data_IF_662424636605
#
_entry.id   IF_662424636605
#
_cell.length_a   1.000
_cell.length_b   1.000
_cell.length_c   1.000
_cell.angle_alpha   90.00
_cell.angle_beta   90.00
_cell.angle_gamma   90.00
#
_symmetry.space_group_name_H-M   'P 1'
#
loop_
_entity.id
_entity.type
_entity.pdbx_description
1 polymer ?
#
# COMPACT_ATOMS: atom_id res chain seq x y z
N UNK A 1 0.25 -21.11 -33.34
CA UNK A 1 -0.57 -20.24 -32.58
C UNK A 1 0.03 -19.38 -31.77
N UNK A 2 0.13 -18.05 -31.58
CA UNK A 2 0.37 -16.86 -30.72
C UNK A 2 -0.32 -17.25 -29.61
N UNK A 3 0.13 -17.63 -28.30
CA UNK A 3 -0.44 -17.44 -26.99
C UNK A 3 0.16 -16.87 -26.21
N UNK A 4 -1.07 -15.68 -25.98
CA UNK A 4 -0.57 -14.02 -25.90
C UNK A 4 -1.70 -14.74 -24.29
N UNK A 5 -0.47 -14.02 -23.44
CA UNK A 5 -0.74 -13.97 -22.23
C UNK A 5 -0.51 -11.72 -21.19
N UNK A 6 -1.74 -12.38 -20.54
CA UNK A 6 -1.57 -10.48 -20.23
C UNK A 6 -2.05 -10.73 -18.75
N UNK A 7 -1.37 -9.81 -18.17
CA UNK A 7 -1.37 -9.57 -17.06
C UNK A 7 -1.69 -7.82 -16.63
N UNK A 8 -3.16 -7.38 -16.04
CA UNK A 8 -3.41 -6.10 -15.94
C UNK A 8 -3.17 -5.86 -14.52
N UNK A 9 -3.22 -4.72 -13.77
CA UNK A 9 -3.12 -4.75 -12.60
C UNK A 9 -3.94 -2.53 -12.68
N UNK A 10 -4.87 -2.73 -11.70
CA UNK A 10 -4.68 -1.28 -11.33
C UNK A 10 -5.30 -0.76 -10.34
N UNK A 11 -4.78 -0.07 -9.30
CA UNK A 11 -4.86 0.35 -7.84
C UNK A 11 -5.16 1.59 -8.09
N UNK A 12 -6.53 2.07 -7.19
CA UNK A 12 -6.96 3.48 -6.94
C UNK A 12 -7.26 3.44 -5.68
N UNK A 13 -6.60 4.64 -4.70
CA UNK A 13 -6.34 5.33 -3.80
C UNK A 13 -7.40 6.49 -3.64
N UNK A 14 -8.33 6.82 -2.78
CA UNK A 14 -9.43 7.74 -3.12
C UNK A 14 -9.56 7.94 -1.75
N UNK A 15 -9.53 9.33 -1.36
CA UNK A 15 -9.92 10.05 0.11
C UNK A 15 -11.55 10.43 -0.36
N UNK A 16 -12.43 9.73 0.14
CA UNK A 16 -13.47 9.28 0.27
C UNK A 16 -14.15 10.38 1.49
N UNK A 17 -13.31 10.79 2.11
CA UNK A 17 -13.77 11.78 3.50
C UNK A 17 -12.75 12.56 4.61
N UNK A 18 -13.63 12.68 5.20
CA UNK A 18 -12.40 13.59 6.41
C UNK A 18 -11.31 12.09 7.07
N UNK A 19 -10.53 11.76 7.15
CA UNK A 19 -9.65 10.87 7.56
C UNK A 19 -10.26 9.58 6.58
N UNK A 20 -11.22 9.62 6.12
CA UNK A 20 -11.37 8.09 5.05
C UNK A 20 -10.34 7.74 3.92
N UNK A 21 -10.42 6.75 3.39
CA UNK A 21 -9.53 6.44 2.36
C UNK A 21 -9.56 4.95 1.99
N UNK A 22 -10.55 5.39 0.79
CA UNK A 22 -10.34 4.13 0.07
C UNK A 22 -9.80 3.48 -0.63
N UNK A 23 -9.47 1.95 -1.21
CA UNK A 23 -8.28 1.16 -1.67
C UNK A 23 -9.20 0.79 -2.69
N UNK A 24 -8.89 0.44 -4.01
CA UNK A 24 -9.32 -0.53 -5.01
C UNK A 24 -8.69 -0.71 -5.81
N UNK A 25 -7.92 -2.06 -5.99
CA UNK A 25 -7.38 -3.27 -6.53
C UNK A 25 -7.92 -4.13 -7.40
N UNK A 26 -7.38 -4.14 -8.61
CA UNK A 26 -7.62 -5.41 -9.07
C UNK A 26 -7.19 -5.30 -10.04
N UNK A 27 -6.61 -6.99 -9.94
CA UNK A 27 -5.70 -7.44 -10.92
C UNK A 27 -6.22 -8.74 -10.99
N UNK A 28 -6.21 -8.83 -12.91
CA UNK A 28 -6.61 -10.08 -13.30
C UNK A 28 -5.47 -10.16 -14.69
N UNK A 29 -5.34 -11.55 -15.29
CA UNK A 29 -5.05 -11.78 -16.45
C UNK A 29 -6.05 -13.30 -16.98
N UNK A 30 -5.25 -13.51 -18.21
CA UNK A 30 -6.60 -14.77 -18.88
C UNK A 30 -7.25 -16.07 -17.68
N UNK A 31 -6.49 -16.17 -16.95
CA UNK A 31 -7.19 -17.24 -15.75
C UNK A 31 -7.59 -16.53 -14.47
N UNK A 32 -6.93 -15.57 -13.79
CA UNK A 32 -7.56 -15.41 -12.45
C UNK A 32 -7.82 -14.13 -12.85
N UNK A 33 -8.56 -13.35 -11.94
CA UNK A 33 -9.28 -12.06 -11.52
C UNK A 33 -9.66 -11.73 -10.70
N UNK A 34 -9.00 -10.73 -9.28
CA UNK A 34 -9.28 -10.80 -7.91
C UNK A 34 -9.53 -9.13 -8.33
N UNK A 35 -10.63 -8.76 -7.21
CA UNK A 35 -10.89 -7.41 -6.85
C UNK A 35 -10.46 -7.56 -5.08
N UNK A 36 -9.59 -6.28 -4.95
CA UNK A 36 -9.57 -5.74 -3.68
C UNK A 36 -9.88 -4.90 -2.85
N UNK A 37 -10.76 -4.50 -2.19
CA UNK A 37 -11.41 -3.04 -1.31
C UNK A 37 -10.80 -2.96 -0.29
N UNK A 38 -10.68 -1.63 0.54
CA UNK A 38 -10.14 -1.83 1.56
C UNK A 38 -10.33 0.07 1.89
N UNK A 39 -11.06 -0.28 3.22
CA UNK A 39 -11.33 1.26 3.26
C UNK A 39 -10.65 1.44 5.03
N UNK A 40 -10.10 2.99 4.78
CA UNK A 40 -8.80 2.82 5.78
C UNK A 40 -8.91 4.41 6.59
N UNK A 41 -8.99 4.37 8.24
CA UNK A 41 -9.18 5.62 8.58
C UNK A 41 -7.92 6.31 9.07
N UNK A 42 -7.96 7.09 8.81
CA UNK A 42 -6.74 8.00 9.31
C UNK A 42 -7.10 8.86 11.20
N UNK A 43 -6.40 9.22 11.35
CA UNK A 43 -4.67 9.10 11.55
C UNK A 43 -4.67 7.89 11.70
N UNK A 44 -5.11 6.59 12.75
CA UNK A 44 -4.51 5.28 12.80
C UNK A 44 -4.18 4.51 11.94
N UNK A 45 -4.31 4.90 10.98
CA UNK A 45 -4.77 3.78 9.73
C UNK A 45 -5.62 2.23 10.08
N UNK A 46 -6.21 2.18 10.98
CA UNK A 46 -6.95 1.01 10.86
C UNK A 46 -7.74 0.46 10.06
N UNK A 47 -7.80 -0.62 9.20
CA UNK A 47 -9.00 -0.91 8.40
C UNK A 47 -10.26 -1.34 8.84
N UNK A 48 -10.92 -0.40 8.63
CA UNK A 48 -12.89 -0.08 8.35
C UNK A 48 -13.82 -1.45 8.14
N UNK A 49 -13.43 -1.54 6.54
CA UNK A 49 -13.80 -2.78 5.74
C UNK A 49 -12.71 -3.08 4.92
N UNK A 50 -12.94 -4.56 4.79
CA UNK A 50 -12.17 -5.16 3.67
C UNK A 50 -13.38 -6.27 3.02
N UNK A 51 -12.59 -5.97 1.78
CA UNK A 51 -13.61 -7.15 0.81
C UNK A 51 -12.45 -7.81 -0.42
N UNK A 52 -12.53 -9.09 -0.43
CA UNK A 52 -11.63 -9.69 -1.45
C UNK A 52 -12.45 -10.46 -2.37
N UNK A 53 -12.73 -10.45 -3.35
CA UNK A 53 -13.38 -10.94 -4.04
C UNK A 53 -12.71 -10.93 -5.51
N UNK A 54 -12.71 -12.74 -5.56
CA UNK A 54 -12.17 -13.79 -6.90
C UNK A 54 -13.13 -13.75 -7.78
N UNK A 55 -13.23 -13.45 -8.88
CA UNK A 55 -14.13 -12.50 -9.92
C UNK A 55 -13.99 -14.02 -10.81
N UNK A 56 -13.01 -14.21 -11.37
CA UNK A 56 -12.57 -15.42 -12.16
C UNK A 56 -10.80 -16.26 -11.55
N UNK A 57 -12.06 -17.59 -11.57
CA UNK A 57 -10.39 -18.67 -11.51
C UNK A 57 -10.66 -20.06 -12.22
N UNK A 58 -9.84 -19.70 -13.11
CA UNK A 58 -10.45 -21.48 -14.00
C UNK A 58 -9.94 -22.36 -13.47
N UNK A 59 -8.55 -21.80 -12.77
CA UNK A 59 -8.37 -23.37 -12.39
C UNK A 59 -8.99 -24.09 -10.69
N UNK A 60 -9.35 -22.91 -10.40
CA UNK A 60 -9.84 -23.51 -8.35
C UNK A 60 -8.61 -23.43 -7.83
N UNK A 61 -7.86 -22.58 -8.24
CA UNK A 61 -6.44 -22.06 -6.76
C UNK A 61 -6.97 -21.38 -5.67
N UNK A 62 -8.00 -20.61 -5.90
CA UNK A 62 -8.00 -19.23 -4.52
C UNK A 62 -9.02 -19.80 -3.83
N UNK A 63 -9.03 -20.10 -3.13
CA UNK A 63 -10.34 -20.38 -1.47
C UNK A 63 -11.42 -19.52 -1.47
N UNK A 64 -12.23 -19.39 -0.93
CA UNK A 64 -13.40 -18.09 -0.41
C UNK A 64 -12.12 -17.21 0.24
N UNK A 65 -11.58 -16.06 -0.09
CA UNK A 65 -11.18 -15.39 0.67
C UNK A 65 -12.08 -13.94 1.53
N UNK A 66 -13.62 -14.51 1.69
CA UNK A 66 -14.19 -13.40 2.67
C UNK A 66 -13.58 -13.88 3.85
N UNK A 67 -13.53 -15.22 4.64
CA UNK A 67 -12.88 -15.24 6.05
C UNK A 67 -11.95 -14.61 6.05
N UNK A 68 -10.86 -14.16 5.22
CA UNK A 68 -9.28 -13.53 5.26
C UNK A 68 -10.03 -12.57 5.43
N UNK A 69 -10.44 -11.98 4.14
CA UNK A 69 -10.84 -10.52 4.45
C UNK A 69 -11.69 -9.80 5.63
N UNK A 70 -12.80 -10.97 6.08
CA UNK A 70 -12.96 -10.14 7.49
C UNK A 70 -11.95 -9.91 8.49
N UNK A 71 -11.07 -10.93 8.45
CA UNK A 71 -9.85 -10.78 9.84
C UNK A 71 -9.12 -9.77 9.30
N UNK A 72 -8.79 -9.20 8.46
CA UNK A 72 -8.41 -8.02 8.03
C UNK A 72 -8.77 -6.62 9.07
N UNK A 73 -10.19 -6.55 9.28
CA UNK A 73 -10.84 -5.34 9.95
C UNK A 73 -10.32 -5.45 11.07
N UNK A 74 -9.47 -3.80 11.78
CA UNK A 74 -9.09 -3.80 12.88
C UNK A 74 -7.64 -3.64 12.61
N UNK A 75 -6.81 -4.54 11.31
CA UNK A 75 -5.57 -4.67 11.36
C UNK A 75 -5.03 -3.07 10.99
N UNK A 76 -3.63 -2.79 11.42
CA UNK A 76 -3.58 -1.18 11.44
C UNK A 76 -2.54 -1.51 10.05
N UNK A 77 -2.78 -0.52 9.18
CA UNK A 77 -1.62 -0.42 7.98
C UNK A 77 -0.62 0.37 8.37
N UNK A 78 1.01 -0.43 8.59
CA UNK A 78 2.03 0.29 9.06
C UNK A 78 2.97 -0.46 9.10
N UNK A 79 4.31 -0.68 9.68
CA UNK A 79 5.20 -1.52 10.60
C UNK A 79 4.00 -2.53 11.20
N UNK A 80 4.90 -4.09 10.66
CA UNK A 80 4.70 -5.39 10.90
C UNK A 80 3.39 -5.90 10.47
N UNK A 81 2.63 -4.96 9.38
CA UNK A 81 1.77 -5.48 8.93
C UNK A 81 1.98 -6.90 7.97
N UNK A 82 3.20 -6.40 7.20
CA UNK A 82 3.84 -8.17 6.32
C UNK A 82 2.97 -9.40 6.89
N UNK A 83 3.85 -9.71 8.32
CA UNK A 83 3.68 -10.86 9.16
C UNK A 83 2.36 -11.28 9.38
N UNK A 84 1.49 -10.01 9.67
CA UNK A 84 -0.09 -10.44 9.95
C UNK A 84 -0.87 -10.62 8.75
N UNK A 85 -0.66 -10.12 7.52
CA UNK A 85 -1.48 -9.98 6.36
C UNK A 85 -0.96 -11.53 5.45
N UNK A 86 0.04 -11.81 5.88
CA UNK A 86 0.54 -13.11 5.38
C UNK A 86 0.09 -14.47 6.62
N UNK A 87 -0.12 -14.02 7.31
CA UNK A 87 -1.15 -15.40 8.32
C UNK A 87 -2.29 -15.00 7.95
N UNK A 88 -2.35 -14.10 8.53
CA UNK A 88 -4.59 -14.08 7.82
C UNK A 88 -4.61 -14.35 6.48
N UNK A 89 -4.25 -13.79 5.86
CA UNK A 89 -4.61 -13.67 4.27
C UNK A 89 -4.18 -15.25 3.65
N UNK A 90 -2.96 -15.39 3.78
CA UNK A 90 -1.58 -16.35 2.99
C UNK A 90 -1.53 -17.66 4.23
N UNK A 91 -2.44 -18.05 5.08
CA UNK A 91 -2.12 -18.79 5.76
C UNK A 91 -2.87 -20.29 5.13
N UNK A 92 -3.07 -21.08 6.09
CA UNK A 92 -3.36 -23.11 5.60
C UNK A 92 -4.41 -23.08 4.87
N UNK A 93 -5.42 -22.41 5.10
CA UNK A 93 -6.46 -21.59 4.00
C UNK A 93 -7.32 -20.51 3.55
N UNK A 94 -6.04 -20.13 2.71
CA UNK A 94 -5.99 -18.89 2.40
C UNK A 94 -4.78 -18.79 0.83
N UNK A 95 -4.65 -17.52 0.32
CA UNK A 95 -3.82 -17.00 -0.84
C UNK A 95 -3.12 -16.97 -0.26
N UNK A 96 -1.46 -17.05 -0.60
CA UNK A 96 -0.19 -16.35 -0.58
C UNK A 96 -0.49 -15.23 -1.57
N UNK A 97 -0.48 -15.56 -2.55
CA UNK A 97 -0.64 -14.47 -3.56
C UNK A 97 -1.62 -13.33 -3.53
N UNK A 98 -2.63 -13.86 -2.68
CA UNK A 98 -3.45 -12.81 -2.88
C UNK A 98 -3.28 -11.41 -1.14
N UNK A 99 -2.39 -12.69 -0.29
CA UNK A 99 -1.49 -11.83 0.51
C UNK A 99 -1.04 -10.63 -0.21
N UNK A 100 0.05 -11.32 -1.02
CA UNK A 100 1.00 -10.45 -1.25
C UNK A 100 0.17 -8.83 -2.09
N UNK A 101 -1.01 -9.24 -3.07
CA UNK A 101 -1.89 -8.35 -3.73
C UNK A 101 -2.46 -6.98 -2.38
N UNK A 102 -2.86 -7.98 -1.29
CA UNK A 102 -3.27 -7.21 -0.37
C UNK A 102 -1.85 -5.67 0.33
N UNK A 103 -0.76 -6.51 0.55
CA UNK A 103 0.39 -5.85 1.09
C UNK A 103 0.06 -4.26 0.07
N UNK A 104 0.58 -5.15 -1.42
CA UNK A 104 0.87 -4.00 -2.65
C UNK A 104 -0.61 -3.12 -2.64
N UNK A 105 -1.43 -3.67 -2.28
CA UNK A 105 -2.83 -2.19 -1.86
C UNK A 105 -2.56 -1.19 -0.91
N UNK A 106 -2.25 -2.07 0.25
CA UNK A 106 -1.72 -0.81 1.93
C UNK A 106 -0.51 -0.04 1.24
N UNK A 107 -0.01 -0.45 0.55
CA UNK A 107 1.81 0.69 0.54
C UNK A 107 1.14 1.11 -0.51
N UNK A 108 0.16 0.98 -1.76
CA UNK A 108 -0.48 2.24 -2.35
C UNK A 108 -1.19 3.50 -1.33
N UNK A 109 -1.46 2.94 -0.36
CA UNK A 109 -1.89 3.95 0.45
C UNK A 109 -0.98 4.50 1.36
N UNK A 110 0.16 3.95 1.96
CA UNK A 110 0.70 4.59 2.77
C UNK A 110 1.43 5.99 1.49
N UNK A 111 1.82 5.66 0.07
CA UNK A 111 2.38 6.14 -0.70
C UNK A 111 1.39 7.39 -1.39
N UNK A 112 0.03 7.26 -1.12
CA UNK A 112 -0.81 8.05 -1.58
C UNK A 112 -0.96 9.05 -0.43
N UNK A 113 -1.03 8.78 0.65
CA UNK A 113 -1.10 9.77 2.07
C UNK A 113 0.43 10.51 2.48
N UNK A 114 1.45 9.80 2.25
CA UNK A 114 3.04 10.37 2.07
C UNK A 114 3.43 11.07 1.49
N UNK A 115 3.03 11.23 -0.11
CA UNK A 115 3.50 12.00 -1.02
C UNK A 115 3.35 13.47 -0.98
N UNK A 116 1.85 13.80 -0.66
CA UNK A 116 1.13 14.83 -1.16
C UNK A 116 1.68 16.07 0.35
N UNK A 117 2.15 15.23 1.61
CA UNK A 117 2.51 15.66 2.99
C UNK A 117 3.45 16.01 2.88
N UNK A 118 4.57 15.27 2.24
CA UNK A 118 5.99 15.93 1.74
C UNK A 118 5.78 16.71 1.11
N UNK A 119 5.28 16.65 -0.51
CA UNK A 119 5.42 18.08 -0.92
C UNK A 119 4.62 18.92 -0.15
N UNK A 120 3.84 19.20 0.37
CA UNK A 120 3.29 20.18 1.34
C UNK A 120 4.50 20.86 2.30
N UNK A 121 5.46 20.04 2.51
CA UNK A 121 6.17 20.37 3.62
C UNK A 121 7.75 20.86 2.50
N UNK A 122 7.78 20.42 1.60
CA UNK A 122 8.74 20.75 0.93
C UNK A 122 8.25 22.43 -0.04
N UNK A 123 6.51 22.78 0.09
CA UNK A 123 6.29 24.31 -0.32
C UNK A 123 6.36 24.94 0.79
N UNK A 124 6.39 24.52 2.11
CA UNK A 124 6.41 25.70 3.22
C UNK A 124 7.76 26.22 3.72
N UNK A 125 8.71 24.84 3.13
CA UNK A 125 10.33 25.55 2.92
C UNK A 125 10.89 26.95 1.47
N UNK A 126 9.79 26.13 0.64
CA UNK A 126 10.43 27.17 -0.65
C UNK A 126 11.24 26.11 -1.56
N UNK A 127 11.15 24.76 -1.30
CA UNK A 127 11.66 23.80 -1.90
C UNK A 127 11.06 22.91 -2.80
N UNK A 128 11.76 22.42 -3.70
CA UNK A 128 11.21 22.12 -4.70
C UNK A 128 11.43 20.50 -4.39
N UNK A 129 10.17 19.51 -4.64
CA UNK A 129 10.73 17.65 -4.37
C UNK A 129 10.74 17.58 -6.03
N UNK A 130 12.08 17.07 -6.57
CA UNK A 130 12.22 16.03 -7.58
C UNK A 130 12.76 14.52 -7.01
N UNK A 131 12.03 14.14 -8.22
CA UNK A 131 12.69 12.72 -8.31
C UNK A 131 13.46 12.19 -9.07
N UNK A 132 14.67 11.66 -8.62
CA UNK A 132 15.67 11.38 -9.28
C UNK A 132 15.56 9.66 -10.57
N UNK A 133 16.07 10.22 -11.27
CA UNK A 133 16.07 8.46 -12.28
C UNK A 133 16.59 7.21 -11.70
N UNK A 134 17.39 7.41 -10.52
CA UNK A 134 18.75 6.67 -10.45
C UNK A 134 18.15 5.78 -8.78
N UNK A 135 16.56 6.00 -9.32
CA UNK A 135 16.26 5.60 -7.27
C UNK A 135 15.72 6.33 -6.73
N UNK A 136 15.20 5.50 -5.51
CA UNK A 136 14.00 6.47 -4.58
C UNK A 136 14.73 7.53 -4.59
N UNK A 137 15.57 8.39 -4.60
CA UNK A 137 16.12 9.55 -4.06
C UNK A 137 15.27 10.77 -4.01
N UNK A 138 14.57 11.17 -2.63
CA UNK A 138 14.00 12.71 -2.38
C UNK A 138 14.92 13.42 -2.73
N UNK A 139 15.21 14.70 -3.41
CA UNK A 139 15.89 15.71 -3.60
C UNK A 139 14.78 16.67 -3.24
N UNK A 140 15.11 17.33 -1.80
CA UNK A 140 14.98 18.51 -1.62
C UNK A 140 15.61 19.85 -2.14
N UNK A 141 15.49 20.50 -3.18
CA UNK A 141 16.57 21.71 -3.28
C UNK A 141 17.61 21.03 -3.82
N UNK A 142 17.72 19.83 -4.45
CA UNK A 142 19.12 19.50 -4.84
C UNK A 142 20.50 19.21 -3.92
N UNK A 143 19.35 18.88 -2.37
CA UNK A 143 20.18 18.14 -1.16
C UNK A 143 19.81 16.94 -1.49
N UNK A 144 20.62 15.46 -1.52
CA UNK A 144 20.52 14.44 -1.02
C UNK A 144 19.62 14.26 0.62
N UNK A 145 18.18 14.31 1.12
CA UNK A 145 17.77 14.16 2.16
C UNK A 145 18.75 13.21 3.22
N UNK A 146 19.69 13.70 3.79
CA UNK A 146 20.34 12.99 4.77
C UNK A 146 19.77 13.82 6.08
N UNK A 147 20.30 15.16 7.04
CA UNK A 147 20.12 14.98 8.28
C UNK A 147 18.79 15.79 8.41
N UNK A 148 17.68 16.48 7.10
CA UNK A 148 16.50 17.09 7.19
C UNK A 148 15.49 15.92 7.06
N UNK A 149 15.68 14.80 6.76
CA UNK A 149 14.89 13.54 6.91
C UNK A 149 14.39 13.40 8.61
N UNK A 150 15.41 13.65 9.38
CA UNK A 150 15.47 13.70 11.13
C UNK A 150 13.68 14.52 10.86
N UNK A 151 13.68 15.76 10.37
CA UNK A 151 13.15 16.54 10.71
C UNK A 151 11.75 16.61 9.89
N UNK A 152 11.65 15.69 8.66
CA UNK A 152 10.49 15.17 8.43
C UNK A 152 9.84 14.03 9.10
N UNK A 153 10.61 13.19 9.58
CA UNK A 153 10.63 12.04 10.71
C UNK A 153 9.38 12.75 12.00
N UNK A 154 10.01 13.68 12.55
CA UNK A 154 10.19 14.56 13.58
C UNK A 154 8.36 15.03 13.48
N UNK A 155 8.02 15.48 12.02
CA UNK A 155 7.04 16.02 11.68
C UNK A 155 5.91 15.11 11.55
N UNK A 156 6.32 13.60 11.25
CA UNK A 156 5.64 12.37 10.66
C UNK A 156 6.06 11.22 11.25
N UNK A 157 6.14 10.91 12.83
CA UNK A 157 6.43 9.89 13.35
C UNK A 157 6.21 8.52 12.37
N UNK A 158 4.83 8.28 11.71
CA UNK A 158 4.42 7.18 11.08
C UNK A 158 5.62 6.54 9.82
N UNK A 159 5.97 7.90 9.28
CA UNK A 159 6.87 7.38 8.22
C UNK A 159 8.18 6.60 8.74
N UNK A 160 8.55 6.39 10.05
CA UNK A 160 9.68 5.92 10.42
C UNK A 160 9.40 4.30 10.33
N UNK A 161 10.71 3.66 9.65
CA UNK A 161 10.59 2.67 9.37
C UNK A 161 9.47 2.08 8.26
N UNK A 162 9.01 3.00 7.18
CA UNK A 162 7.60 2.62 6.46
C UNK A 162 8.42 2.47 5.08
N UNK A 163 9.58 2.68 5.07
CA UNK A 163 10.12 2.14 3.23
C UNK A 163 11.58 2.09 3.78
N UNK A 164 12.41 1.62 2.69
CA UNK A 164 14.11 1.69 2.98
C UNK A 164 14.59 2.63 2.69
N UNK A 165 13.83 4.43 2.72
CA UNK A 165 14.62 5.37 2.79
C UNK A 165 14.61 5.84 4.34
N UNK A 166 13.79 5.38 4.95
CA UNK A 166 13.37 5.79 6.38
C UNK A 166 13.95 4.91 7.41
N UNK A 167 14.36 3.79 6.72
CA UNK A 167 14.97 2.39 7.79
C UNK A 167 16.17 2.99 8.58
N UNK A 168 16.25 2.57 9.49
CA UNK A 168 17.85 3.18 10.61
C UNK A 168 18.09 4.12 10.54
N UNK A 169 16.89 5.49 10.57
CA UNK A 169 17.35 6.53 11.17
C UNK A 169 17.22 6.88 12.12
N UNK A 170 18.31 7.01 13.41
CA UNK A 170 18.70 6.88 14.76
C UNK A 170 18.80 8.27 14.80
#
# INVERSE_FOLDING_TARGET
MILDFQTNSLTTVTQMGPGLWGIVMNVGDNLLEVSILLEVKAPTLDIRKSEILVKRDVLGAIPDMTPAADKLIGVRVGPGMTKIVRELVGGPNGSSWVADLVLEAMEMLVNAITVPELAKAAQTGGEEIRVSSDGPKIFLNDVVIGPDTIKVLGANPRLKDSCAAFQNLE
#
